data_IF_064793236234
#
_entry.id   IF_064793236234
#
_cell.length_a   1.000
_cell.length_b   1.000
_cell.length_c   1.000
_cell.angle_alpha   90.00
_cell.angle_beta   90.00
_cell.angle_gamma   90.00
#
_symmetry.space_group_name_H-M   'P 1'
#
loop_
_entity.id
_entity.type
_entity.pdbx_description
1 polymer ?
#
# COMPACT_ATOMS: atom_id res chain seq x y z
N UNK A 1 -5.66 -33.77 4.00
CA UNK A 1 -6.66 -33.41 4.65
C UNK A 1 -6.65 -33.35 5.76
N UNK A 2 -6.11 -33.79 6.88
CA UNK A 2 -5.82 -34.28 8.02
C UNK A 2 -5.50 -33.10 8.65
N UNK A 3 -5.03 -32.21 8.17
CA UNK A 3 -4.54 -30.62 8.65
C UNK A 3 -5.51 -29.57 8.67
N UNK A 4 -6.64 -30.05 7.77
CA UNK A 4 -7.67 -28.49 7.74
C UNK A 4 -8.39 -28.84 8.82
N UNK A 5 -9.21 -30.23 8.91
CA UNK A 5 -9.90 -30.23 10.75
C UNK A 5 -9.40 -29.19 12.08
N UNK A 6 -8.31 -29.15 12.31
CA UNK A 6 -7.74 -29.12 13.49
C UNK A 6 -7.95 -27.25 13.18
N UNK A 7 -7.82 -26.57 12.15
CA UNK A 7 -8.37 -25.19 12.07
C UNK A 7 -9.85 -24.83 12.31
N UNK A 8 -10.64 -25.50 12.04
CA UNK A 8 -12.24 -25.42 11.88
C UNK A 8 -12.86 -25.66 13.47
N UNK A 9 -11.95 -27.00 14.52
CA UNK A 9 -11.74 -27.31 15.27
C UNK A 9 -11.77 -25.74 16.23
N UNK A 10 -10.96 -25.35 16.28
CA UNK A 10 -10.82 -23.49 17.00
C UNK A 10 -11.72 -22.88 16.55
N UNK A 11 -11.90 -23.02 15.44
CA UNK A 11 -13.31 -21.87 15.69
C UNK A 11 -14.84 -22.57 16.02
N UNK A 12 -14.93 -23.89 16.31
CA UNK A 12 -16.50 -23.78 16.57
C UNK A 12 -16.18 -24.20 18.56
N UNK A 13 -14.96 -24.24 19.07
CA UNK A 13 -15.32 -24.18 20.32
C UNK A 13 -15.08 -22.78 20.79
N UNK A 14 -15.02 -21.46 19.96
CA UNK A 14 -15.26 -20.17 20.56
C UNK A 14 -16.81 -20.16 20.08
N UNK A 15 -17.49 -20.75 20.10
CA UNK A 15 -19.19 -20.60 19.53
C UNK A 15 -20.13 -20.65 20.67
N UNK A 16 -19.45 -21.38 22.54
CA UNK A 16 -20.03 -21.82 23.31
C UNK A 16 -20.01 -20.40 24.23
N UNK A 17 -19.69 -18.92 23.92
CA UNK A 17 -19.12 -18.06 25.22
C UNK A 17 -20.65 -16.93 25.10
N UNK A 18 -20.96 -16.91 24.34
CA UNK A 18 -22.37 -16.20 24.08
C UNK A 18 -23.07 -16.32 25.32
N UNK A 19 -22.91 -15.69 26.58
CA UNK A 19 -23.66 -15.64 27.84
C UNK A 19 -24.36 -14.50 27.74
N UNK A 20 -25.83 -14.82 27.85
CA UNK A 20 -26.80 -13.58 27.61
C UNK A 20 -26.72 -12.89 28.54
N UNK A 21 -26.47 -11.49 28.32
CA UNK A 21 -26.65 -10.32 29.56
C UNK A 21 -27.62 -9.28 29.01
N UNK A 22 -28.10 -8.51 29.36
CA UNK A 22 -29.58 -7.77 29.23
C UNK A 22 -29.25 -6.54 28.63
N UNK A 23 -28.11 -6.12 29.14
CA UNK A 23 -27.81 -4.67 27.99
C UNK A 23 -26.93 -4.48 27.20
N UNK A 24 -27.48 -5.17 25.99
CA UNK A 24 -26.89 -5.21 24.29
C UNK A 24 -28.19 -4.09 23.51
N UNK A 25 -26.72 -2.89 23.28
CA UNK A 25 -27.62 -2.42 22.45
C UNK A 25 -27.30 -2.82 21.05
N UNK A 26 -27.69 -3.25 20.18
CA UNK A 26 -27.21 -3.31 18.58
C UNK A 26 -27.46 -1.79 18.06
N UNK A 27 -26.37 -1.78 17.20
CA UNK A 27 -26.79 -0.84 16.71
C UNK A 27 -26.45 -0.71 15.09
N UNK A 28 -27.25 -0.61 14.10
CA UNK A 28 -26.93 -0.41 12.48
C UNK A 28 -26.64 0.64 12.34
N UNK A 29 -25.70 1.50 11.38
CA UNK A 29 -25.29 2.71 11.00
C UNK A 29 -25.11 2.36 9.27
N UNK A 30 -25.69 3.51 8.36
CA UNK A 30 -25.40 3.48 6.78
C UNK A 30 -24.88 4.87 6.49
N UNK A 31 -23.67 4.90 5.85
CA UNK A 31 -23.16 5.74 5.41
C UNK A 31 -22.99 5.76 3.84
N UNK A 32 -22.65 6.70 3.44
CA UNK A 32 -21.94 6.96 1.78
C UNK A 32 -20.67 7.93 2.50
N UNK A 33 -20.10 7.51 1.27
CA UNK A 33 -18.57 8.25 1.04
C UNK A 33 -18.48 8.64 -0.36
N UNK A 34 -18.77 9.45 -0.96
CA UNK A 34 -18.55 10.09 -2.93
C UNK A 34 -17.05 10.99 -2.47
N UNK A 35 -16.50 10.49 -3.63
CA UNK A 35 -15.43 11.01 -4.07
C UNK A 35 -14.95 11.26 -5.53
N UNK A 36 -14.63 12.74 -5.85
CA UNK A 36 -14.53 13.10 -7.09
C UNK A 36 -12.70 13.41 -7.28
N UNK A 37 -12.04 12.95 -7.97
CA UNK A 37 -10.89 12.99 -8.06
C UNK A 37 -10.58 13.58 -9.30
N UNK A 38 -9.81 14.31 -9.82
CA UNK A 38 -8.83 15.03 -11.03
C UNK A 38 -7.20 14.94 -11.15
N UNK A 39 -6.98 14.60 -11.98
CA UNK A 39 -5.21 14.58 -11.89
C UNK A 39 -4.92 14.66 -13.20
N UNK A 40 -3.94 15.87 -13.32
CA UNK A 40 -3.38 16.60 -14.55
C UNK A 40 -1.87 16.40 -14.72
N UNK A 41 -0.93 15.83 -15.87
CA UNK A 41 0.07 15.93 -15.92
C UNK A 41 0.98 16.39 -17.14
N UNK A 42 2.12 17.10 -16.59
CA UNK A 42 2.63 17.50 -18.29
C UNK A 42 4.44 17.56 -17.79
N UNK A 43 4.13 17.09 -18.91
CA UNK A 43 6.38 17.80 -19.23
C UNK A 43 7.02 16.99 -18.40
N UNK A 44 8.22 16.25 -19.53
CA UNK A 44 9.38 15.50 -18.38
C UNK A 44 8.91 13.90 -18.24
N UNK A 45 7.57 13.99 -18.33
CA UNK A 45 7.07 12.34 -17.62
C UNK A 45 7.89 11.51 -18.97
N UNK A 46 7.77 10.00 -18.76
CA UNK A 46 7.95 9.12 -19.73
C UNK A 46 6.92 8.81 -20.28
N UNK A 47 7.50 9.01 -21.80
CA UNK A 47 6.20 9.39 -22.77
C UNK A 47 5.76 7.66 -23.46
N UNK A 48 4.68 7.80 -23.16
CA UNK A 48 3.92 6.37 -23.51
C UNK A 48 4.20 6.73 -25.22
N UNK A 49 5.27 6.28 -25.50
CA UNK A 49 5.81 6.03 -27.10
C UNK A 49 5.30 6.32 -27.96
N UNK A 50 3.73 5.45 -27.57
CA UNK A 50 2.81 4.16 -28.91
C UNK A 50 1.50 5.46 -28.94
N UNK A 51 1.23 6.24 -28.21
CA UNK A 51 -0.46 6.71 -28.27
C UNK A 51 -0.21 8.43 -28.25
N UNK A 52 0.34 8.99 -27.73
CA UNK A 52 0.25 10.76 -28.72
C UNK A 52 1.63 11.53 -28.25
N UNK A 53 1.82 12.14 -29.27
CA UNK A 53 2.57 13.22 -29.10
C UNK A 53 2.54 14.50 -28.24
N UNK A 54 1.43 14.06 -27.21
CA UNK A 54 0.81 15.21 -26.27
C UNK A 54 2.08 14.77 -24.94
N UNK A 55 2.51 16.11 -24.68
CA UNK A 55 3.62 15.70 -23.39
C UNK A 55 2.07 16.36 -21.52
N UNK A 56 1.21 16.15 -22.08
CA UNK A 56 0.67 16.41 -21.30
C UNK A 56 -0.83 15.50 -21.44
N UNK A 57 -1.40 14.73 -20.23
CA UNK A 57 -2.33 13.63 -19.50
C UNK A 57 -2.97 14.53 -18.34
N UNK A 58 -4.38 14.23 -18.49
CA UNK A 58 -5.20 14.28 -17.15
C UNK A 58 -6.65 13.38 -17.35
N UNK A 59 -7.41 12.94 -16.56
CA UNK A 59 -8.34 12.55 -16.14
C UNK A 59 -9.29 12.95 -14.88
N UNK A 60 -10.63 12.50 -14.77
CA UNK A 60 -11.29 12.55 -13.86
C UNK A 60 -12.10 11.14 -13.77
N UNK A 61 -11.84 10.71 -12.28
CA UNK A 61 -12.66 9.81 -11.52
C UNK A 61 -13.46 9.92 -10.60
N UNK A 62 -14.29 8.76 -10.29
CA UNK A 62 -15.97 9.05 -9.25
C UNK A 62 -15.64 7.50 -8.66
N UNK A 63 -15.23 7.96 -6.96
CA UNK A 63 -15.36 6.25 -6.37
C UNK A 63 -16.88 6.96 -5.61
N UNK A 64 -17.89 6.13 -5.35
CA UNK A 64 -18.54 6.17 -4.46
C UNK A 64 -19.07 4.40 -3.94
N UNK A 65 -18.51 4.71 -2.44
CA UNK A 65 -19.40 3.59 -1.36
C UNK A 65 -20.56 3.99 -0.65
N UNK A 66 -21.11 2.75 -0.98
CA UNK A 66 -21.99 2.63 0.10
C UNK A 66 -21.49 2.02 1.80
N UNK A 67 -21.79 2.24 2.89
CA UNK A 67 -21.34 1.78 3.67
C UNK A 67 -22.23 1.68 4.38
N UNK A 68 -22.23 0.00 5.55
CA UNK A 68 -22.96 0.01 6.25
C UNK A 68 -22.14 -1.42 7.15
N UNK A 69 -22.53 -0.72 8.55
CA UNK A 69 -21.98 -1.09 9.75
C UNK A 69 -22.67 -1.36 10.71
N UNK A 70 -22.86 -2.82 11.34
CA UNK A 70 -23.31 -3.13 12.46
C UNK A 70 -22.65 -3.86 13.60
N UNK A 71 -23.34 -3.08 14.67
CA UNK A 71 -22.59 -3.70 16.37
C UNK A 71 -23.25 -4.17 16.63
N UNK A 72 -22.74 -4.99 17.79
CA UNK A 72 -22.97 -5.37 19.19
C UNK A 72 -22.25 -5.98 20.21
N UNK A 73 -21.80 -6.09 21.36
CA UNK A 73 -21.45 -6.79 22.24
C UNK A 73 -20.45 -8.02 21.67
N UNK A 74 -19.02 -8.03 21.28
CA UNK A 74 -18.64 -8.93 20.81
C UNK A 74 -18.49 -9.31 19.29
N UNK A 75 -19.46 -8.50 18.45
CA UNK A 75 -19.59 -8.71 17.29
C UNK A 75 -19.83 -7.63 16.29
N UNK A 76 -18.96 -7.64 15.29
CA UNK A 76 -19.08 -6.44 14.33
C UNK A 76 -19.27 -7.28 13.28
N UNK A 77 -20.32 -6.10 11.79
CA UNK A 77 -20.33 -7.07 10.53
C UNK A 77 -20.18 -5.39 10.25
N UNK A 78 -19.50 -5.30 8.53
CA UNK A 78 -18.71 -4.07 8.13
C UNK A 78 -19.11 -4.57 6.48
N UNK A 79 -19.83 -3.85 5.49
CA UNK A 79 -20.17 -3.70 3.99
C UNK A 79 -19.33 -2.55 3.49
N UNK A 80 -18.75 -2.65 2.57
CA UNK A 80 -18.60 -1.58 1.55
C UNK A 80 -18.70 -2.21 0.38
N UNK A 81 -19.66 -1.22 -0.50
CA UNK A 81 -20.13 -1.63 -1.99
C UNK A 81 -19.21 -0.54 -2.67
N UNK A 82 -18.60 -0.42 -3.47
CA UNK A 82 -17.77 0.55 -4.48
C UNK A 82 -17.90 0.26 -5.73
N UNK A 83 -18.79 1.84 -5.94
CA UNK A 83 -18.68 2.11 -7.67
C UNK A 83 -17.47 2.71 -8.21
N UNK A 84 -16.64 2.86 -9.10
CA UNK A 84 -15.76 3.70 -9.74
C UNK A 84 -15.67 3.86 -11.19
N UNK A 85 -15.80 4.92 -11.31
CA UNK A 85 -15.40 4.90 -12.99
C UNK A 85 -14.53 6.43 -13.27
N UNK A 86 -14.37 6.15 -14.55
CA UNK A 86 -13.41 7.16 -15.08
C UNK A 86 -14.75 8.25 -15.84
N UNK A 87 -14.70 9.54 -15.73
CA UNK A 87 -16.18 10.01 -16.00
C UNK A 87 -16.22 9.95 -17.88
N UNK A 88 -17.34 9.88 -18.08
CA UNK A 88 -17.17 9.61 -19.76
C UNK A 88 -16.77 8.21 -20.42
N UNK A 89 -16.07 7.44 -20.03
CA UNK A 89 -15.83 6.06 -20.42
C UNK A 89 -16.91 5.27 -19.82
N UNK A 90 -17.63 4.77 -21.71
CA UNK A 90 -18.48 3.74 -21.43
C UNK A 90 -17.96 2.65 -20.78
N UNK A 91 -18.46 1.71 -20.35
CA UNK A 91 -17.95 0.11 -20.32
C UNK A 91 -16.53 0.40 -19.22
N UNK A 92 -16.12 1.65 -17.87
CA UNK A 92 -15.25 1.78 -17.62
C UNK A 92 -15.52 1.86 -16.22
N UNK A 93 -16.64 1.06 -15.39
CA UNK A 93 -17.20 1.08 -14.57
C UNK A 93 -17.04 0.02 -13.60
N UNK A 94 -16.40 -0.17 -12.70
CA UNK A 94 -16.48 -1.45 -11.41
C UNK A 94 -17.13 -1.18 -10.66
N UNK A 95 -18.26 -2.44 -10.44
CA UNK A 95 -19.56 -2.22 -9.17
C UNK A 95 -18.37 -3.84 -8.07
N UNK A 96 -18.24 -3.53 -6.95
CA UNK A 96 -17.41 -4.21 -6.30
C UNK A 96 -17.84 -3.84 -5.10
N UNK A 97 -17.42 -5.28 -4.17
CA UNK A 97 -17.61 -4.96 -2.60
C UNK A 97 -15.89 -4.89 -2.59
N UNK A 98 -15.82 -3.56 -1.79
CA UNK A 98 -14.93 -3.31 -1.34
C UNK A 98 -14.09 -3.92 0.29
N UNK A 99 -14.85 -3.69 0.71
CA UNK A 99 -14.60 -4.68 2.17
C UNK A 99 -16.15 -5.69 2.53
N UNK A 100 -16.06 -6.19 2.83
CA UNK A 100 -17.32 -7.71 3.94
C UNK A 100 -16.41 -8.39 4.27
N UNK A 101 -17.31 -8.31 5.81
CA UNK A 101 -15.91 -9.20 6.87
C UNK A 101 -17.13 -9.04 8.23
N UNK A 102 -17.04 -9.92 8.71
CA UNK A 102 -17.49 -10.51 10.30
C UNK A 102 -16.05 -10.25 11.33
N UNK A 103 -15.99 -9.76 12.63
CA UNK A 103 -15.07 -9.61 13.62
C UNK A 103 -16.36 -9.90 14.77
N UNK A 104 -15.52 -11.29 15.58
CA UNK A 104 -16.09 -11.66 16.62
C UNK A 104 -15.29 -11.04 17.64
N UNK A 105 -15.18 -10.45 18.87
CA UNK A 105 -14.53 -10.36 20.00
C UNK A 105 -14.46 -10.77 21.22
N UNK A 106 -14.26 -11.43 22.12
CA UNK A 106 -14.31 -12.24 23.55
C UNK A 106 -13.55 -10.64 24.16
N UNK A 107 -14.21 -11.29 25.24
CA UNK A 107 -13.88 -10.19 26.80
C UNK A 107 -12.60 -10.01 27.08
N UNK A 108 -11.95 -10.85 27.04
CA UNK A 108 -10.24 -11.21 27.03
C UNK A 108 -9.39 -10.15 26.34
N UNK A 109 -10.09 -9.61 24.89
CA UNK A 109 -9.48 -9.18 24.19
C UNK A 109 -9.10 -10.12 22.74
N UNK A 110 -9.20 -11.34 22.87
CA UNK A 110 -9.22 -12.31 21.45
C UNK A 110 -9.73 -12.07 20.62
N UNK A 111 -10.23 -12.32 19.25
CA UNK A 111 -10.90 -11.53 18.32
C UNK A 111 -10.49 -12.78 16.79
N UNK A 112 -11.44 -12.78 16.24
CA UNK A 112 -11.29 -13.57 15.04
C UNK A 112 -11.89 -12.29 13.89
N UNK A 113 -11.78 -12.52 12.84
CA UNK A 113 -12.64 -11.53 11.31
C UNK A 113 -12.25 -12.74 10.21
N UNK A 114 -13.56 -12.83 9.52
CA UNK A 114 -13.42 -13.05 8.15
C UNK A 114 -13.87 -11.95 6.95
N UNK A 115 -13.05 -12.43 6.15
CA UNK A 115 -13.79 -11.75 5.26
C UNK A 115 -13.01 -11.13 4.42
N UNK A 116 -13.02 -10.03 3.45
CA UNK A 116 -12.67 -8.79 2.31
C UNK A 116 -12.39 -7.64 3.54
N UNK A 117 -10.91 -7.70 4.05
CA UNK A 117 -10.88 -6.28 5.02
C UNK A 117 -9.83 -5.33 4.15
N UNK A 118 -9.99 -4.19 4.01
CA UNK A 118 -8.90 -3.31 4.03
C UNK A 118 -7.94 -3.44 4.72
N UNK A 119 -6.56 -4.09 4.82
CA UNK A 119 -5.82 -3.81 5.79
C UNK A 119 -4.62 -3.13 5.73
N UNK A 120 -4.76 -2.32 6.96
CA UNK A 120 -3.60 -1.49 7.23
C UNK A 120 -2.74 -1.33 8.63
N UNK A 121 -1.65 -1.33 8.49
CA UNK A 121 -0.62 -1.34 9.68
C UNK A 121 0.73 -0.80 9.48
N UNK A 122 1.25 -0.07 11.10
CA UNK A 122 1.96 0.46 10.88
C UNK A 122 2.30 2.09 10.15
N UNK A 123 3.00 2.38 8.81
CA UNK A 123 2.74 3.84 8.56
C UNK A 123 2.25 3.23 7.41
N UNK A 124 1.17 1.90 6.64
CA UNK A 124 1.19 1.88 5.95
C UNK A 124 2.40 1.42 4.74
N UNK A 125 3.19 1.19 5.10
CA UNK A 125 4.65 1.17 4.08
C UNK A 125 4.75 -0.12 3.49
N UNK A 126 4.13 -1.41 3.96
CA UNK A 126 4.31 -2.28 3.74
C UNK A 126 3.12 -3.11 3.21
N UNK A 127 1.87 -2.90 4.32
CA UNK A 127 0.56 -3.12 4.25
C UNK A 127 -0.19 -1.92 4.23
N UNK A 128 -0.69 -1.72 3.42
CA UNK A 128 -1.66 0.02 3.41
C UNK A 128 -3.05 -0.44 2.37
N UNK A 129 -4.16 0.43 2.69
CA UNK A 129 -5.49 1.09 1.87
C UNK A 129 -5.36 1.44 0.45
N UNK A 130 -4.47 2.35 0.24
CA UNK A 130 -4.10 2.88 -0.77
C UNK A 130 -5.03 4.02 -1.16
N UNK A 131 -5.83 4.06 -0.14
CA UNK A 131 -7.43 4.65 -0.54
C UNK A 131 -7.23 5.94 -1.28
N UNK A 132 -6.37 6.52 -1.77
CA UNK A 132 -6.02 7.49 -2.90
C UNK A 132 -6.44 7.10 -4.83
N UNK A 133 -5.86 5.98 -4.49
CA UNK A 133 -6.20 5.74 -6.11
C UNK A 133 -7.59 5.28 -5.87
N UNK A 134 -8.09 5.20 -7.57
CA UNK A 134 -9.37 5.12 -8.34
C UNK A 134 -9.76 3.95 -7.13
N UNK A 135 -9.19 2.95 -7.60
CA UNK A 135 -9.00 1.57 -6.58
C UNK A 135 -8.17 1.16 -5.37
N UNK A 136 -9.04 1.30 -4.16
CA UNK A 136 -8.06 1.31 -3.06
C UNK A 136 -8.02 -0.64 -2.90
N UNK A 137 -7.32 -0.72 -1.85
CA UNK A 137 -6.85 -2.15 -1.59
C UNK A 137 -7.27 -2.67 -0.62
N UNK A 138 -8.07 -4.14 -0.82
CA UNK A 138 -8.42 -4.90 0.26
C UNK A 138 -8.28 -6.31 -0.18
N UNK A 139 -8.06 -7.17 1.23
CA UNK A 139 -7.72 -8.86 1.08
C UNK A 139 -8.77 -9.72 1.67
N UNK A 140 -8.91 -10.70 1.09
CA UNK A 140 -9.61 -11.40 1.35
C UNK A 140 -9.13 -12.26 2.20
N UNK A 141 -9.33 -12.34 3.49
CA UNK A 141 -8.47 -12.91 5.18
C UNK A 141 -9.52 -13.46 5.97
N UNK A 142 -8.65 -14.60 6.61
CA UNK A 142 -9.06 -15.01 7.90
C UNK A 142 -7.60 -14.21 9.43
N UNK A 143 -8.42 -13.77 9.77
CA UNK A 143 -7.64 -12.57 10.62
C UNK A 143 -7.92 -13.13 12.19
N UNK A 144 -7.33 -13.72 12.91
CA UNK A 144 -7.24 -14.03 14.43
C UNK A 144 -6.11 -13.17 15.01
N UNK A 145 -6.38 -12.58 16.73
CA UNK A 145 -5.25 -12.63 17.03
C UNK A 145 -5.80 -11.91 18.93
N UNK A 146 -5.13 -10.98 19.38
CA UNK A 146 -5.58 -10.12 20.73
C UNK A 146 -5.19 -8.77 20.48
N UNK A 147 -6.16 -8.72 21.07
CA UNK A 147 -6.31 -6.65 21.19
C UNK A 147 -6.41 -6.53 22.57
N UNK A 148 -5.60 -5.54 23.50
CA UNK A 148 -5.55 -5.46 24.66
C UNK A 148 -4.12 -5.10 25.53
N UNK A 149 -4.20 -4.26 26.45
CA UNK A 149 -3.47 -3.78 27.29
C UNK A 149 -1.95 -3.18 26.75
N UNK A 150 -2.49 -2.55 25.91
CA UNK A 150 -1.41 -1.59 24.92
C UNK A 150 -0.83 -2.89 23.37
N UNK A 151 -0.88 -4.04 23.96
CA UNK A 151 -0.46 -5.08 23.00
C UNK A 151 -1.41 -5.62 21.46
N UNK A 152 -0.79 -5.67 20.58
CA UNK A 152 -1.84 -6.29 19.64
C UNK A 152 -1.20 -7.28 18.98
N UNK A 153 -1.66 -8.30 18.85
CA UNK A 153 -1.13 -9.71 17.95
C UNK A 153 -1.93 -10.42 16.93
N UNK A 154 -1.62 -9.99 15.56
CA UNK A 154 -2.55 -10.48 14.60
C UNK A 154 -1.83 -11.99 14.42
N UNK A 155 -2.56 -12.58 13.86
CA UNK A 155 -2.37 -13.88 12.45
C UNK A 155 -3.44 -13.79 11.51
N UNK A 156 -2.50 -13.40 9.95
CA UNK A 156 -3.16 -13.22 9.12
C UNK A 156 -3.36 -14.72 8.15
N UNK A 157 -4.59 -14.79 7.39
CA UNK A 157 -4.75 -16.42 6.29
C UNK A 157 -4.92 -15.63 4.90
N UNK A 158 -4.34 -15.85 4.36
CA UNK A 158 -5.33 -15.31 2.78
C UNK A 158 -4.92 -17.12 1.80
N UNK A 159 -5.84 -16.96 0.96
CA UNK A 159 -5.67 -18.26 -0.24
C UNK A 159 -6.56 -17.89 -1.42
N UNK A 160 -6.19 -17.15 -2.13
CA UNK A 160 -6.79 -16.79 -3.24
C UNK A 160 -6.59 -17.39 -4.98
N UNK A 161 -7.60 -17.44 -5.53
CA UNK A 161 -8.49 -18.45 -6.43
C UNK A 161 -8.36 -17.18 -7.32
N UNK A 162 -8.53 -17.48 -9.24
CA UNK A 162 -8.90 -17.11 -9.86
C UNK A 162 -10.26 -17.90 -10.55
N UNK A 163 -10.60 -19.10 -9.96
CA UNK A 163 -11.85 -19.40 -10.75
C UNK A 163 -12.12 -20.71 -9.14
N UNK A 164 -13.55 -21.65 -9.84
CA UNK A 164 -13.85 -22.29 -9.30
C UNK A 164 -13.69 -23.77 -10.04
N UNK A 165 -12.83 -24.65 -9.28
CA UNK A 165 -12.25 -25.39 -9.62
C UNK A 165 -12.41 -26.85 -8.36
N UNK A 166 -13.51 -27.85 -8.57
CA UNK A 166 -14.26 -28.64 -7.41
C UNK A 166 -12.96 -30.16 -7.74
N UNK A 167 -12.43 -30.53 -9.46
CA UNK A 167 -12.11 -31.82 -9.93
C UNK A 167 -10.56 -31.90 -9.74
N UNK A 168 -9.72 -30.47 -10.26
CA UNK A 168 -8.04 -30.39 -9.95
C UNK A 168 -7.03 -28.89 -9.34
N UNK A 169 -6.22 -29.45 -9.09
CA UNK A 169 -5.91 -28.61 -8.38
C UNK A 169 -6.08 -27.08 -8.99
N UNK A 170 -6.57 -26.06 -8.23
CA UNK A 170 -6.68 -24.52 -8.69
C UNK A 170 -5.31 -24.13 -8.72
N UNK A 171 -5.24 -23.39 -9.52
CA UNK A 171 -4.29 -22.29 -9.76
C UNK A 171 -4.74 -20.70 -9.51
N UNK A 172 -3.48 -19.82 -9.05
CA UNK A 172 -3.75 -18.79 -9.43
C UNK A 172 -2.79 -18.42 -10.77
N UNK A 173 -3.87 -17.95 -12.10
CA UNK A 173 -3.01 -17.37 -12.78
C UNK A 173 -3.20 -16.20 -12.64
N UNK A 174 -2.61 -15.03 -12.80
CA UNK A 174 -2.34 -13.77 -12.80
C UNK A 174 -4.04 -12.95 -12.48
N UNK A 175 -4.26 -12.36 -11.70
CA UNK A 175 -5.58 -11.88 -11.14
C UNK A 175 -4.97 -10.81 -10.28
N UNK A 176 -6.57 -10.22 -9.65
CA UNK A 176 -6.94 -9.23 -9.04
C UNK A 176 -5.94 -9.08 -7.53
N UNK A 177 -5.25 -10.06 -7.05
CA UNK A 177 -4.35 -10.20 -5.75
C UNK A 177 -3.13 -10.87 -6.81
N UNK A 178 -1.74 -10.35 -5.59
CA UNK A 178 -0.46 -10.66 -6.18
C UNK A 178 0.06 -11.85 -6.00
N UNK A 179 -0.61 -12.25 -4.92
CA UNK A 179 -0.48 -13.66 -4.24
C UNK A 179 -1.36 -14.79 -4.17
N UNK A 180 -1.10 -16.18 -4.33
CA UNK A 180 -2.00 -17.21 -4.45
C UNK A 180 -1.90 -17.57 -2.68
N UNK A 181 -1.08 -17.32 -1.87
CA UNK A 181 -1.41 -16.84 -0.25
C UNK A 181 -0.47 -16.52 0.30
N UNK A 182 -0.86 -16.22 1.60
CA UNK A 182 -0.75 -15.06 2.35
C UNK A 182 -0.70 -15.79 3.79
N UNK A 183 0.55 -15.84 4.27
CA UNK A 183 0.61 -15.70 5.69
C UNK A 183 1.49 -14.75 6.75
N UNK A 184 0.52 -14.06 7.18
CA UNK A 184 1.45 -12.75 7.69
C UNK A 184 1.27 -12.84 9.44
N UNK A 185 2.34 -12.60 10.69
CA UNK A 185 2.39 -12.52 11.80
C UNK A 185 2.73 -11.02 11.75
N UNK A 186 1.81 -9.68 12.39
CA UNK A 186 2.19 -8.94 12.93
C UNK A 186 1.88 -8.60 14.17
N UNK A 187 2.50 -7.84 15.27
CA UNK A 187 2.73 -7.57 16.33
C UNK A 187 3.17 -6.36 17.05
N UNK A 188 2.39 -5.02 17.46
CA UNK A 188 2.65 -4.30 17.89
C UNK A 188 2.41 -4.21 20.05
N UNK A 189 3.11 -3.05 20.30
CA UNK A 189 2.99 -3.03 21.96
C UNK A 189 3.34 -1.44 21.74
N UNK A 190 2.25 -0.77 22.26
CA UNK A 190 2.27 0.60 23.23
C UNK A 190 2.92 0.89 24.40
N UNK A 191 3.65 1.17 24.87
CA UNK A 191 4.72 1.11 25.94
C UNK A 191 3.94 1.89 27.15
N UNK A 192 2.83 1.62 28.37
CA UNK A 192 2.31 2.19 29.59
C UNK A 192 3.15 3.78 29.35
N UNK A 193 2.40 4.67 29.85
CA UNK A 193 3.15 6.00 30.48
C UNK A 193 4.17 6.12 29.16
N UNK A 194 4.50 5.69 28.68
CA UNK A 194 5.93 6.03 27.63
C UNK A 194 5.31 6.23 26.29
N UNK A 195 6.11 7.55 25.42
CA UNK A 195 5.73 7.81 24.35
C UNK A 195 5.94 6.96 23.66
N UNK A 196 6.32 5.40 23.25
CA UNK A 196 6.86 4.69 22.79
C UNK A 196 6.07 3.68 21.81
N UNK A 197 5.82 3.49 20.50
CA UNK A 197 4.93 2.05 20.17
C UNK A 197 6.22 1.36 19.19
N UNK A 198 6.00 0.30 19.31
CA UNK A 198 7.09 -0.68 17.92
C UNK A 198 6.28 -1.52 17.97
N UNK A 199 6.61 -2.50 16.18
CA UNK A 199 5.59 -3.37 15.61
C UNK A 199 6.53 -3.75 15.53
N UNK A 200 6.62 -5.50 15.16
CA UNK A 200 7.26 -6.28 14.26
C UNK A 200 6.29 -7.02 13.01
N UNK A 201 6.69 -7.18 12.19
CA UNK A 201 6.24 -8.00 10.76
C UNK A 201 7.16 -9.08 10.11
N UNK A 202 6.35 -10.31 9.72
CA UNK A 202 6.82 -11.40 9.15
C UNK A 202 5.33 -11.54 8.27
N UNK A 203 5.67 -11.89 7.59
CA UNK A 203 4.81 -12.23 5.71
C UNK A 203 5.49 -12.89 5.23
N UNK A 204 4.84 -14.15 4.73
CA UNK A 204 5.28 -15.31 3.69
C UNK A 204 4.59 -15.34 2.86
N UNK A 205 4.64 -14.93 1.80
CA UNK A 205 3.69 -14.50 0.02
C UNK A 205 3.78 -15.90 -0.72
N UNK A 206 3.14 -16.92 -0.58
CA UNK A 206 3.21 -17.94 -1.98
C UNK A 206 2.84 -16.89 -3.38
N UNK A 207 3.75 -17.13 -4.53
CA UNK A 207 3.28 -16.89 -5.74
C UNK A 207 3.39 -18.11 -6.39
N UNK A 208 2.36 -18.06 -7.60
CA UNK A 208 2.26 -19.03 -8.89
C UNK A 208 3.29 -18.84 -10.10
N UNK A 209 4.44 -19.80 -9.82
CA UNK A 209 4.89 -19.65 -11.38
C UNK A 209 4.75 -21.04 -12.09
N UNK A 210 4.96 -20.66 -13.22
CA UNK A 210 4.57 -21.61 -13.99
C UNK A 210 3.31 -21.79 -15.05
N UNK A 211 2.75 -22.43 -15.94
CA UNK A 211 1.93 -22.76 -16.44
C UNK A 211 1.16 -23.88 -16.72
N UNK A 212 -0.51 -24.04 -16.31
CA UNK A 212 -0.98 -24.92 -16.36
C UNK A 212 -0.51 -26.95 -16.98
N UNK A 213 -0.28 -25.80 -18.76
CA UNK A 213 -0.48 -26.81 -20.03
C UNK A 213 1.30 -26.79 -20.65
N UNK A 214 2.21 -26.71 -19.86
CA UNK A 214 2.97 -26.49 -20.48
C UNK A 214 3.99 -27.94 -19.82
N UNK A 215 4.45 -29.26 -20.57
CA UNK A 215 5.38 -30.44 -19.98
C UNK A 215 6.24 -29.77 -19.30
N UNK A 216 7.47 -29.02 -19.45
CA UNK A 216 8.51 -28.42 -18.35
C UNK A 216 8.41 -27.45 -17.86
N UNK A 217 7.33 -26.76 -17.62
CA UNK A 217 6.64 -25.31 -16.69
C UNK A 217 5.47 -25.91 -16.31
N UNK A 218 5.56 -26.85 -15.19
CA UNK A 218 4.28 -27.37 -14.34
C UNK A 218 4.49 -25.83 -13.11
N UNK A 219 3.00 -25.93 -12.81
CA UNK A 219 2.90 -25.05 -11.81
C UNK A 219 3.23 -25.13 -10.42
N UNK A 220 4.10 -24.37 -9.77
CA UNK A 220 4.73 -24.36 -8.22
C UNK A 220 4.34 -23.44 -7.91
N UNK A 221 4.55 -23.10 -6.58
CA UNK A 221 4.39 -21.93 -5.90
C UNK A 221 5.66 -21.64 -4.99
N UNK A 222 6.09 -20.88 -5.41
CA UNK A 222 7.09 -20.43 -4.84
C UNK A 222 6.87 -19.01 -3.83
N UNK A 223 7.81 -19.09 -2.80
CA UNK A 223 7.58 -18.20 -1.70
C UNK A 223 8.76 -17.02 -1.60
N UNK A 224 7.77 -15.90 -1.03
CA UNK A 224 8.57 -14.48 -1.07
C UNK A 224 8.47 -14.52 0.65
N UNK A 225 9.41 -14.05 1.30
CA UNK A 225 9.24 -13.21 2.75
C UNK A 225 9.60 -12.15 2.80
N UNK A 226 8.79 -11.24 3.54
CA UNK A 226 9.06 -9.61 4.09
C UNK A 226 9.12 -10.20 5.75
N UNK A 227 10.01 -9.28 6.56
CA UNK A 227 10.46 -9.44 7.96
C UNK A 227 10.60 -8.21 8.32
N UNK A 228 10.79 -7.58 9.33
CA UNK A 228 11.10 -6.07 9.99
C UNK A 228 10.16 -5.76 11.27
N UNK A 229 10.19 -3.98 11.03
CA UNK A 229 9.68 -3.71 12.11
C UNK A 229 9.15 -2.22 11.93
N UNK A 230 8.91 -1.47 12.70
CA UNK A 230 8.55 -0.09 12.84
C UNK A 230 8.30 0.39 14.46
N UNK A 231 9.11 1.30 14.40
CA UNK A 231 9.33 2.14 15.88
C UNK A 231 8.23 3.42 15.44
N UNK A 232 7.79 4.45 16.59
CA UNK A 232 6.94 5.34 16.77
C UNK A 232 7.51 6.15 17.86
N UNK A 233 8.44 6.79 18.39
CA UNK A 233 8.32 7.30 19.77
C UNK A 233 7.83 8.86 19.42
N UNK A 234 6.64 9.47 20.04
CA UNK A 234 5.59 10.67 20.05
C UNK A 234 5.61 11.21 21.30
N UNK A 235 6.77 11.88 21.72
CA UNK A 235 6.76 12.88 23.12
C UNK A 235 5.86 14.57 22.75
N UNK A 236 5.33 15.36 23.49
CA UNK A 236 4.58 15.94 23.01
C UNK A 236 4.64 16.90 21.62
N UNK A 237 6.09 17.32 21.37
CA UNK A 237 6.24 18.41 19.73
C UNK A 237 7.29 17.48 18.80
N UNK A 238 7.53 16.35 19.98
CA UNK A 238 8.55 15.32 18.34
C UNK A 238 7.47 14.17 18.69
N UNK A 239 7.85 13.80 17.13
CA UNK A 239 7.45 12.66 16.27
C UNK A 239 8.56 11.74 15.64
N UNK A 240 9.60 10.78 16.39
CA UNK A 240 10.22 9.70 15.54
C UNK A 240 9.59 8.97 14.62
N UNK A 241 9.79 8.57 13.80
CA UNK A 241 9.52 7.39 13.54
C UNK A 241 10.34 6.76 12.73
N UNK A 242 10.25 5.27 12.65
CA UNK A 242 11.78 4.51 12.11
C UNK A 242 10.82 2.80 11.61
N UNK A 243 11.75 2.64 10.26
CA UNK A 243 11.14 1.33 9.93
C UNK A 243 12.37 0.64 9.36
N UNK A 244 12.57 -0.51 9.29
CA UNK A 244 13.89 -1.47 8.90
C UNK A 244 12.99 -3.14 8.15
N UNK A 245 12.71 -3.04 7.30
CA UNK A 245 12.56 -4.33 6.47
C UNK A 245 13.64 -5.19 5.86
N UNK A 246 13.17 -6.55 5.53
CA UNK A 246 13.81 -7.41 5.07
C UNK A 246 13.47 -8.14 3.91
N UNK A 247 13.38 -8.42 2.79
CA UNK A 247 12.98 -9.32 1.76
C UNK A 247 14.00 -10.49 1.63
N UNK A 248 13.48 -11.76 1.53
CA UNK A 248 14.32 -13.04 0.90
C UNK A 248 13.25 -14.04 0.42
N UNK A 249 13.89 -15.22 0.20
CA UNK A 249 12.95 -16.21 -1.01
C UNK A 249 13.24 -15.89 -2.28
N UNK A 250 12.86 -16.31 -3.15
CA UNK A 250 12.92 -16.28 -4.72
C UNK A 250 12.03 -15.31 -5.49
N UNK A 251 12.38 -14.42 -6.37
CA UNK A 251 12.05 -14.28 -7.61
C UNK A 251 11.97 -15.44 -8.45
N UNK A 252 10.71 -15.36 -9.11
CA UNK A 252 11.18 -17.32 -10.38
C UNK A 252 10.08 -15.78 -12.05
N UNK A 253 11.06 -16.07 -12.73
CA UNK A 253 11.08 -15.31 -14.17
C UNK A 253 10.73 -16.17 -14.92
N UNK A 254 9.39 -16.46 -15.41
CA UNK A 254 8.69 -17.67 -16.21
C UNK A 254 8.89 -17.39 -17.52
N UNK A 255 9.38 -16.74 -17.77
CA UNK A 255 9.65 -16.37 -19.59
C UNK A 255 11.29 -16.91 -19.08
N UNK A 256 12.38 -16.97 -18.64
CA UNK A 256 13.37 -17.43 -18.11
C UNK A 256 13.77 -18.56 -17.71
N UNK A 257 12.72 -19.20 -16.96
CA UNK A 257 12.37 -20.35 -16.01
C UNK A 257 13.30 -20.05 -14.97
N UNK A 258 14.26 -19.12 -14.45
CA UNK A 258 14.84 -18.47 -14.05
C UNK A 258 14.51 -18.25 -12.39
N UNK A 259 15.20 -18.74 -11.46
CA UNK A 259 15.20 -18.75 -9.68
C UNK A 259 16.27 -17.95 -9.30
N UNK A 260 15.43 -16.62 -9.45
CA UNK A 260 16.73 -15.62 -8.42
C UNK A 260 16.45 -15.60 -7.16
N UNK A 261 17.14 -15.78 -6.01
CA UNK A 261 17.12 -15.19 -4.44
C UNK A 261 16.98 -14.22 -4.58
N UNK A 262 15.98 -13.80 -3.31
CA UNK A 262 16.07 -11.88 -3.39
C UNK A 262 17.08 -11.75 -2.08
N UNK A 263 17.42 -10.68 -1.62
CA UNK A 263 18.21 -10.30 -0.77
C UNK A 263 17.92 -8.86 -1.02
N UNK A 264 17.39 -7.75 -1.00
CA UNK A 264 16.69 -7.15 -0.62
C UNK A 264 16.21 -6.58 0.88
N UNK A 265 16.49 -5.30 1.05
CA UNK A 265 15.71 -4.68 2.30
C UNK A 265 15.38 -2.70 2.29
N UNK A 266 14.94 -2.42 3.25
CA UNK A 266 14.83 -0.97 3.23
C UNK A 266 15.03 -0.40 4.58
N UNK A 267 15.38 1.11 4.79
CA UNK A 267 15.29 1.39 6.08
C UNK A 267 14.83 2.77 5.93
N UNK A 268 14.06 3.19 6.96
CA UNK A 268 13.49 4.76 6.88
C UNK A 268 13.47 5.67 8.40
N UNK A 269 13.80 6.97 8.25
CA UNK A 269 13.71 7.89 9.38
C UNK A 269 12.94 8.74 9.33
N UNK A 270 12.04 9.10 10.11
CA UNK A 270 11.52 10.49 9.56
C UNK A 270 11.40 11.12 11.55
N UNK A 271 11.45 12.34 11.31
CA UNK A 271 11.24 12.91 12.73
C UNK A 271 10.01 14.52 12.12
N UNK A 272 9.35 14.63 13.17
CA UNK A 272 8.45 15.49 13.04
C UNK A 272 8.26 16.70 14.24
N UNK A 273 8.01 17.46 13.86
CA UNK A 273 8.58 18.82 15.31
C UNK A 273 7.58 19.95 15.08
N UNK A 274 6.61 19.54 16.41
CA UNK A 274 5.84 20.69 16.09
C UNK A 274 5.87 21.52 17.29
N UNK A 275 6.55 22.64 17.11
CA UNK A 275 6.85 24.06 18.18
C UNK A 275 5.24 24.19 18.43
N UNK A 276 4.30 23.87 17.82
CA UNK A 276 2.82 24.91 17.68
C UNK A 276 1.76 23.72 17.63
N UNK A 277 0.43 24.38 18.32
CA UNK A 277 -0.42 23.36 17.43
C UNK A 277 -0.89 23.56 15.86
N UNK A 278 -0.56 24.84 15.58
CA UNK A 278 -0.30 24.96 14.06
C UNK A 278 0.59 25.09 13.20
N UNK A 279 1.83 24.62 13.07
CA UNK A 279 2.33 24.50 12.19
C UNK A 279 3.24 23.58 12.62
N UNK A 280 4.27 23.08 12.02
CA UNK A 280 5.42 21.87 12.35
C UNK A 280 6.20 21.58 11.24
N UNK A 281 7.39 21.10 11.74
CA UNK A 281 8.88 20.95 10.18
C UNK A 281 8.15 18.87 10.62
N UNK A 282 9.23 18.26 9.31
CA UNK A 282 9.07 16.86 9.10
C UNK A 282 10.62 17.18 8.07
N UNK A 283 11.40 16.31 8.67
CA UNK A 283 12.70 15.73 7.85
C UNK A 283 12.84 14.39 7.46
N UNK A 284 13.39 13.37 6.86
CA UNK A 284 13.57 12.00 6.80
C UNK A 284 14.67 11.58 6.12
N UNK A 285 14.95 10.74 5.67
CA UNK A 285 15.40 9.84 4.95
C UNK A 285 14.83 8.35 4.92
N UNK A 286 14.63 8.16 3.57
CA UNK A 286 14.28 6.57 3.35
C UNK A 286 15.73 5.90 2.06
N UNK A 287 15.84 4.84 2.44
CA UNK A 287 16.76 4.24 1.79
C UNK A 287 16.03 2.37 1.53
N UNK A 288 15.98 2.65 -0.24
CA UNK A 288 15.75 1.50 -0.73
C UNK A 288 16.55 0.36 -1.48
N UNK A 289 17.19 -0.92 -0.95
CA UNK A 289 18.34 -1.46 -1.82
C UNK A 289 17.65 -1.69 -3.39
N UNK A 290 18.88 -1.62 -3.72
CA UNK A 290 18.32 -1.69 -5.52
C UNK A 290 19.95 -3.19 -5.65
N UNK A 291 19.23 -3.77 -7.38
CA UNK A 291 19.99 -4.78 -7.55
C UNK A 291 21.34 -4.17 -8.37
N UNK A 292 22.67 -4.62 -8.43
CA UNK A 292 23.81 -4.41 -9.31
C UNK A 292 23.25 -4.07 -10.53
N UNK A 293 23.99 -3.14 -11.09
CA UNK A 293 24.14 -2.70 -12.77
C UNK A 293 24.89 -3.52 -13.34
N UNK A 294 24.62 -4.63 -13.90
CA UNK A 294 25.42 -5.28 -15.20
C UNK A 294 24.50 -5.23 -16.27
N UNK A 295 25.37 -4.52 -17.09
CA UNK A 295 24.87 -4.16 -18.76
C UNK A 295 25.50 -5.21 -19.41
N UNK A 296 24.12 -6.44 -19.75
CA UNK A 296 24.48 -7.01 -20.56
C UNK A 296 24.09 -6.77 -22.13
N UNK A 297 25.23 -6.71 -22.72
CA UNK A 297 24.61 -6.36 -24.62
C UNK A 297 24.08 -7.58 -25.22
N UNK A 298 22.34 -7.37 -25.56
CA UNK A 298 22.43 -8.71 -26.79
C UNK A 298 22.20 -7.74 -27.92
N UNK A 299 22.82 -8.34 -28.89
CA UNK A 299 22.82 -7.65 -30.05
C UNK A 299 21.38 -6.53 -30.84
N UNK A 300 21.38 -6.09 -30.16
CA UNK A 300 20.24 -4.60 -29.86
C UNK A 300 19.81 -3.49 -28.99
N UNK A 301 19.16 -2.59 -29.28
CA UNK A 301 19.18 -1.36 -28.26
C UNK A 301 18.10 -1.92 -26.74
N UNK A 302 17.91 -3.06 -26.95
CA UNK A 302 17.66 -3.55 -25.41
C UNK A 302 18.47 -4.57 -25.03
N UNK A 303 19.00 -3.88 -23.79
CA UNK A 303 19.98 -4.26 -22.37
C UNK A 303 18.77 -5.19 -21.58
N UNK A 304 19.21 -6.00 -21.43
CA UNK A 304 18.21 -7.06 -20.29
C UNK A 304 19.83 -7.51 -19.40
N UNK A 305 18.87 -7.21 -17.79
CA UNK A 305 19.93 -7.50 -16.84
C UNK A 305 19.29 -8.62 -15.96
N UNK A 306 20.45 -9.30 -16.47
CA UNK A 306 20.22 -10.87 -15.67
C UNK A 306 21.14 -10.83 -14.10
N UNK A 307 20.38 -10.69 -13.27
CA UNK A 307 21.38 -10.80 -11.67
C UNK A 307 21.07 -11.95 -10.76
N UNK A 308 22.71 -12.34 -10.75
CA UNK A 308 22.41 -13.52 -9.97
C UNK A 308 21.63 -13.95 -8.02
N UNK A 309 21.11 -12.06 -7.94
CA UNK A 309 20.60 -12.16 -6.55
C UNK A 309 19.71 -10.65 -6.69
N UNK A 310 18.60 -10.86 -6.75
CA UNK A 310 17.38 -9.94 -6.61
C UNK A 310 17.91 -8.74 -5.61
N UNK A 311 18.03 -7.74 -5.44
CA UNK A 311 18.52 -6.76 -4.21
C UNK A 311 17.60 -5.64 -3.83
N UNK A 312 16.93 -5.64 -4.96
CA UNK A 312 16.09 -4.54 -5.65
C UNK A 312 14.38 -4.61 -4.73
N UNK A 313 14.17 -3.94 -3.73
CA UNK A 313 13.50 -3.42 -2.58
C UNK A 313 11.88 -2.82 -3.08
N UNK A 314 10.95 -4.28 -3.05
CA UNK A 314 9.52 -3.73 -3.36
C UNK A 314 8.58 -3.14 -1.96
N UNK A 315 7.76 -2.21 -2.20
CA UNK A 315 6.92 -2.29 -0.61
C UNK A 315 5.77 -2.95 -0.97
N UNK A 316 5.83 -4.29 -1.90
CA UNK A 316 4.39 -4.81 -1.72
C UNK A 316 2.80 -4.37 -1.72
N UNK A 317 2.29 -4.63 -0.53
CA UNK A 317 0.69 -4.16 -0.59
C UNK A 317 0.58 -2.60 -0.11
N UNK A 318 1.97 -1.55 0.19
CA UNK A 318 1.96 -0.64 0.88
C UNK A 318 1.08 0.59 -0.03
N UNK A 319 0.78 1.83 0.81
CA UNK A 319 0.09 3.14 0.07
C UNK A 319 0.88 3.65 -0.55
N UNK A 320 0.29 4.10 -1.87
CA UNK A 320 1.09 4.80 -2.89
C UNK A 320 1.35 6.30 -2.60
N UNK A 321 1.72 7.36 -3.32
CA UNK A 321 1.60 8.92 -3.23
C UNK A 321 1.80 8.98 -1.55
N UNK A 322 2.13 8.09 -0.65
CA UNK A 322 2.39 8.65 0.64
C UNK A 322 3.70 9.07 1.18
N UNK A 323 4.64 8.25 0.12
CA UNK A 323 6.01 7.99 0.19
C UNK A 323 6.62 8.44 -0.83
N UNK A 324 8.15 8.71 -0.55
CA UNK A 324 8.80 9.39 -2.07
C UNK A 324 8.35 10.37 -2.97
N UNK A 325 8.18 11.12 -2.48
CA UNK A 325 6.80 12.42 -3.19
C UNK A 325 5.91 12.07 -3.90
N UNK A 326 4.47 12.98 -3.42
CA UNK A 326 3.34 12.51 -3.99
C UNK A 326 2.79 12.83 -5.24
N UNK A 327 4.25 12.67 -6.57
CA UNK A 327 4.35 12.21 -7.74
C UNK A 327 4.25 10.95 -7.91
N UNK A 328 4.41 9.95 -7.25
CA UNK A 328 4.19 8.49 -6.78
C UNK A 328 5.32 7.80 -7.88
N UNK A 329 6.33 8.11 -8.52
CA UNK A 329 6.92 8.28 -9.54
C UNK A 329 8.14 6.94 -9.05
N UNK A 330 8.18 6.94 -8.06
CA UNK A 330 9.65 6.42 -7.68
C UNK A 330 8.66 5.13 -6.05
N UNK A 331 7.32 4.46 -5.79
CA UNK A 331 6.93 3.70 -5.03
C UNK A 331 7.42 2.37 -5.25
N UNK A 332 7.56 2.07 -6.48
CA UNK A 332 7.77 0.68 -6.58
C UNK A 332 9.34 0.45 -6.99
N UNK A 333 9.92 1.44 -7.18
CA UNK A 333 11.54 1.40 -7.44
C UNK A 333 12.01 0.87 -9.40
N UNK A 334 10.93 -0.09 -9.71
CA UNK A 334 11.22 -0.66 -10.81
C UNK A 334 10.90 0.28 -11.93
N UNK A 335 12.06 -0.27 -12.63
CA UNK A 335 12.27 0.45 -14.01
C UNK A 335 11.95 0.30 -15.04
N UNK A 336 12.74 -0.17 -16.03
CA UNK A 336 12.43 -0.88 -17.04
C UNK A 336 13.53 -2.16 -17.25
N UNK A 337 12.49 -3.12 -17.67
CA UNK A 337 13.39 -4.26 -18.16
C UNK A 337 13.66 -5.55 -16.80
N UNK A 338 12.97 -5.35 -15.75
CA UNK A 338 13.12 -5.75 -14.30
C UNK A 338 14.35 -5.39 -13.04
N UNK A 339 15.08 -4.48 -13.74
CA UNK A 339 16.06 -3.26 -13.13
C UNK A 339 15.16 -2.79 -12.50
N UNK A 340 15.49 -2.88 -10.80
CA UNK A 340 15.22 -2.50 -9.42
C UNK A 340 16.28 -1.35 -9.34
N UNK A 341 16.71 -0.47 -9.36
CA UNK A 341 18.17 0.67 -9.24
C UNK A 341 17.84 0.66 -7.84
N UNK A 342 16.38 0.50 -6.71
CA UNK A 342 16.38 0.86 -5.42
C UNK A 342 16.30 2.20 -5.24
N UNK A 343 16.50 2.83 -4.51
CA UNK A 343 15.83 4.26 -4.00
C UNK A 343 16.72 5.09 -2.37
N UNK A 344 17.21 6.04 -2.77
CA UNK A 344 17.42 7.37 -1.61
C UNK A 344 16.32 8.66 -1.98
N UNK A 345 15.35 8.80 -0.70
CA UNK A 345 15.12 10.01 -0.34
C UNK A 345 15.17 10.57 0.67
N UNK A 346 15.97 11.72 0.30
CA UNK A 346 15.76 12.90 1.47
C UNK A 346 15.24 13.50 1.45
N UNK A 347 14.23 14.15 2.53
CA UNK A 347 13.21 15.10 2.29
C UNK A 347 13.22 16.07 3.82
N UNK A 348 12.64 17.07 3.68
CA UNK A 348 12.39 17.72 4.83
C UNK A 348 11.27 19.21 4.29
N UNK A 349 10.16 18.96 5.23
CA UNK A 349 9.13 19.78 4.62
C UNK A 349 8.16 21.00 5.93
N UNK A 350 7.45 21.70 5.41
CA UNK A 350 6.72 22.33 6.85
C UNK A 350 5.32 22.55 6.23
N UNK A 351 4.29 21.94 7.50
CA UNK A 351 3.46 21.76 7.32
C UNK A 351 2.10 23.19 8.35
N UNK A 352 1.11 22.96 8.36
CA UNK A 352 0.52 23.97 9.07
C UNK A 352 -1.40 24.22 8.91
N UNK A 353 -1.78 25.09 9.45
CA UNK A 353 -2.87 25.71 9.49
C UNK A 353 -3.05 26.60 9.66
N UNK A 354 -2.88 27.77 8.22
CA UNK A 354 -2.91 29.27 8.36
C UNK A 354 -4.23 29.65 8.77
N UNK A 355 -5.44 28.81 8.38
CA UNK A 355 -6.46 29.26 8.50
C UNK A 355 -7.31 27.99 9.63
N UNK A 356 -8.27 28.53 10.20
CA UNK A 356 -9.96 27.39 10.53
C UNK A 356 -9.60 26.99 9.46
N UNK A 357 -9.69 25.27 10.01
CA UNK A 357 -9.91 24.22 8.62
C UNK A 357 -9.30 24.37 7.58
N UNK A 358 -8.13 25.44 7.54
CA UNK A 358 -7.31 24.89 6.50
C UNK A 358 -5.75 24.13 6.47
N UNK A 359 -5.71 23.21 6.07
CA UNK A 359 -4.37 22.72 6.17
C UNK A 359 -3.38 22.37 5.24
N UNK A 360 -2.38 23.47 5.28
CA UNK A 360 -1.00 23.09 3.98
C UNK A 360 0.04 22.80 4.15
N UNK A 361 0.62 21.79 3.26
CA UNK A 361 1.93 21.22 3.54
C UNK A 361 3.06 21.67 2.50
N UNK A 362 4.11 22.11 2.31
CA UNK A 362 5.29 22.23 1.97
C UNK A 362 6.58 21.15 1.88
N UNK A 363 7.06 20.06 0.91
CA UNK A 363 7.81 19.30 1.00
C UNK A 363 8.88 19.38 0.02
N UNK A 364 10.32 19.11 -0.25
CA UNK A 364 11.20 19.26 -0.68
C UNK A 364 11.51 17.70 -0.61
N UNK A 365 12.65 17.05 -2.00
CA UNK A 365 12.80 15.67 -1.83
C UNK A 365 13.67 16.01 -2.68
N UNK A 366 15.28 15.43 -1.90
CA UNK A 366 16.24 14.93 -3.11
C UNK A 366 15.91 13.50 -3.53
N UNK A 367 16.19 13.03 -4.61
CA UNK A 367 15.75 11.67 -5.27
C UNK A 367 16.96 11.00 -5.77
N UNK A 368 17.69 9.81 -5.63
CA UNK A 368 18.64 9.41 -6.13
C UNK A 368 18.12 7.65 -6.61
N UNK A 369 19.10 6.82 -7.00
CA UNK A 369 19.29 5.42 -7.08
C UNK A 369 20.30 5.01 -6.21
N UNK A 370 19.93 3.58 -5.07
CA UNK A 370 20.75 3.11 -4.01
C UNK A 370 22.06 2.09 -4.86
N UNK A 371 22.18 1.75 -5.93
CA UNK A 371 23.21 1.05 -6.85
C UNK A 371 23.80 2.11 -7.67
N UNK A 372 25.27 1.52 -7.85
CA UNK A 372 26.35 2.20 -8.64
C UNK A 372 25.65 2.33 -10.23
N UNK A 373 25.09 2.94 -11.08
CA UNK A 373 25.28 2.82 -12.23
C UNK A 373 26.70 3.32 -13.19
N UNK A 374 27.39 2.67 -14.02
CA UNK A 374 28.70 2.21 -14.60
C UNK A 374 28.76 4.09 -15.02
N UNK A 375 27.76 4.35 -16.22
CA UNK A 375 28.37 5.43 -16.51
C UNK A 375 27.17 6.82 -16.34
N UNK A 376 26.94 7.02 -15.30
CA UNK A 376 25.19 7.27 -14.76
C UNK A 376 25.91 7.76 -13.35
N UNK A 377 25.18 9.48 -13.36
CA UNK A 377 25.00 9.90 -11.48
C UNK A 377 24.24 9.05 -10.90
N UNK A 378 23.95 8.93 -9.65
CA UNK A 378 22.76 8.35 -8.70
C UNK A 378 21.88 9.34 -8.33
N UNK A 379 21.96 10.28 -8.94
CA UNK A 379 20.75 11.59 -8.92
C UNK A 379 19.84 11.27 -9.91
N UNK A 380 18.47 11.29 -9.19
CA UNK A 380 17.27 11.04 -10.11
C UNK A 380 16.37 12.59 -10.50
N UNK A 381 17.06 13.74 -9.45
CA UNK A 381 16.55 14.61 -9.39
C UNK A 381 15.66 15.12 -8.02
N UNK A 382 15.19 16.41 -8.10
CA UNK A 382 14.85 16.97 -7.00
C UNK A 382 12.96 17.53 -6.96
N UNK A 383 11.99 17.12 -6.39
CA UNK A 383 10.76 17.23 -6.24
C UNK A 383 10.21 18.89 -4.98
N UNK A 384 9.71 19.24 -5.54
CA UNK A 384 8.78 20.36 -4.51
C UNK A 384 7.67 20.20 -4.30
N UNK A 385 6.66 19.05 -3.70
CA UNK A 385 5.38 18.81 -3.35
C UNK A 385 4.59 20.15 -2.81
N UNK A 386 3.37 20.29 -3.02
CA UNK A 386 2.18 21.45 -2.20
C UNK A 386 0.90 20.55 -2.21
N UNK A 387 0.42 20.42 -0.78
CA UNK A 387 -0.87 20.17 -0.30
C UNK A 387 -1.53 21.05 -0.05
N UNK A 388 -2.82 20.93 -0.13
CA UNK A 388 -3.59 22.16 0.76
C UNK A 388 -5.17 21.20 0.73
N UNK A 389 -5.44 21.24 1.87
CA UNK A 389 -7.41 20.72 2.57
C UNK A 389 -7.84 21.65 3.39
N UNK A 390 -8.92 22.35 2.68
CA UNK A 390 -10.05 22.60 3.10
C UNK A 390 -11.09 21.72 3.76
N UNK A 391 -11.60 21.87 5.05
CA UNK A 391 -12.82 21.08 5.66
C UNK A 391 -14.04 21.96 5.70
N UNK A 392 -15.10 22.18 4.73
CA UNK A 392 -15.75 22.60 4.73
C UNK A 392 -17.12 22.54 5.76
N UNK A 393 -17.31 21.01 6.41
CA UNK A 393 -18.12 20.81 6.92
C UNK A 393 -17.85 19.66 7.61
N UNK A 394 -18.03 19.04 8.68
CA UNK A 394 -17.61 18.00 9.20
C UNK A 394 -17.91 16.34 7.84
N UNK A 395 -18.13 16.25 6.96
CA UNK A 395 -18.95 15.65 6.17
C UNK A 395 -18.07 16.34 4.62
N UNK A 396 -17.60 17.14 4.67
CA UNK A 396 -16.99 17.68 3.15
C UNK A 396 -15.81 18.36 3.74
N UNK A 397 -14.70 17.74 2.55
CA UNK A 397 -13.63 17.93 2.23
C UNK A 397 -13.07 18.04 0.81
N UNK A 398 -12.14 18.97 0.81
CA UNK A 398 -11.67 19.64 -0.62
C UNK A 398 -10.50 19.35 -0.45
N UNK A 399 -9.38 18.74 -1.08
CA UNK A 399 -7.83 18.78 -1.20
C UNK A 399 -7.41 19.15 -2.35
N UNK A 400 -6.23 19.58 -2.60
CA UNK A 400 -6.07 19.84 -4.12
C UNK A 400 -3.73 19.78 -3.70
N UNK A 401 -3.25 19.29 -4.45
CA UNK A 401 -1.78 18.88 -4.13
C UNK A 401 -0.91 19.46 -5.86
N UNK A 402 0.02 20.11 -5.59
CA UNK A 402 1.09 20.44 -7.11
C UNK A 402 2.34 20.04 -7.12
N UNK A 403 2.89 19.21 -7.49
CA UNK A 403 4.62 18.66 -7.61
C UNK A 403 4.37 19.09 -8.50
N UNK A 404 6.21 19.39 -8.53
CA UNK A 404 6.72 19.95 -9.66
C UNK A 404 8.39 18.72 -9.58
N UNK A 405 8.97 18.13 -10.30
CA UNK A 405 9.89 17.50 -10.48
C UNK A 405 11.28 17.97 -11.52
N UNK A 406 12.42 18.03 -10.90
CA UNK A 406 13.61 18.56 -12.02
C UNK A 406 14.33 16.97 -11.82
N UNK A 407 14.22 16.50 -13.17
CA UNK A 407 14.71 15.03 -13.69
C UNK A 407 16.13 15.46 -13.90
N UNK A 408 16.92 14.25 -13.90
CA UNK A 408 18.34 14.15 -14.65
C UNK A 408 18.61 13.33 -15.82
N UNK A 409 19.74 13.41 -16.22
CA UNK A 409 20.12 12.54 -17.02
C UNK A 409 19.82 10.81 -16.70
N UNK A 410 20.16 10.53 -15.86
CA UNK A 410 19.44 9.02 -15.05
C UNK A 410 18.27 9.11 -14.88
N UNK A 411 17.27 9.82 -14.47
CA UNK A 411 16.07 10.07 -14.66
C UNK A 411 15.59 9.57 -16.12
N UNK A 412 15.94 10.17 -16.80
CA UNK A 412 15.65 9.94 -18.43
C UNK A 412 16.00 8.65 -18.70
N UNK A 413 17.05 8.03 -18.71
CA UNK A 413 17.65 6.71 -18.73
C UNK A 413 16.56 5.84 -18.50
N UNK A 414 16.61 5.85 -17.20
CA UNK A 414 15.80 4.87 -16.12
C UNK A 414 14.25 5.22 -16.65
N UNK A 415 13.52 6.23 -16.61
CA UNK A 415 12.06 6.47 -16.67
C UNK A 415 11.64 6.47 -18.45
N UNK A 416 12.53 6.44 -19.45
CA UNK A 416 12.38 6.94 -20.86
C UNK A 416 11.56 8.73 -20.52
N UNK A 417 12.06 9.38 -19.77
CA UNK A 417 11.74 10.96 -19.81
C UNK A 417 12.40 12.02 -20.57
N UNK A 418 12.33 13.27 -20.13
CA UNK A 418 13.00 14.11 -20.68
C UNK A 418 13.31 15.27 -19.82
N UNK A 419 14.36 15.22 -19.02
CA UNK A 419 14.84 16.09 -17.86
C UNK A 419 15.02 17.71 -18.47
N UNK A 420 15.04 17.93 -19.81
CA UNK A 420 14.90 19.08 -20.42
C UNK A 420 13.54 20.00 -20.21
N UNK A 421 13.10 18.96 -19.73
CA UNK A 421 11.35 19.56 -19.56
C UNK A 421 11.29 19.10 -18.17
N UNK A 422 9.88 20.35 -17.55
CA UNK A 422 9.96 19.65 -15.61
C UNK A 422 8.42 19.01 -15.67
N UNK A 423 8.75 17.60 -15.35
CA UNK A 423 7.63 17.24 -14.69
C UNK A 423 6.60 17.55 -14.07
N UNK A 424 5.72 18.03 -14.27
CA UNK A 424 4.23 18.69 -13.45
C UNK A 424 3.22 17.66 -13.36
N UNK A 425 3.13 17.72 -11.92
CA UNK A 425 1.39 17.36 -11.62
C UNK A 425 0.89 17.71 -10.26
N UNK A 426 -0.29 18.01 -10.98
CA UNK A 426 -1.32 18.41 -10.26
C UNK A 426 -3.14 17.75 -10.09
N UNK A 427 -3.78 17.47 -8.80
CA UNK A 427 -4.69 17.21 -8.47
C UNK A 427 -5.34 17.81 -7.72
N UNK A 428 -7.10 17.70 -7.33
CA UNK A 428 -7.57 17.74 -6.62
C UNK A 428 -8.56 17.15 -5.96
N UNK A 429 -9.31 17.13 -4.91
CA UNK A 429 -10.50 15.75 -4.57
C UNK A 429 -11.21 16.25 -3.75
N UNK A 430 -12.07 15.92 -4.18
CA UNK A 430 -13.56 16.53 -3.55
C UNK A 430 -14.14 15.19 -2.85
N UNK A 431 -14.22 15.33 -0.90
CA UNK A 431 -14.72 13.86 -0.91
C UNK A 431 -15.96 14.63 -0.07
N UNK A 432 -17.23 13.31 -0.16
CA UNK A 432 -17.92 14.16 0.87
C UNK A 432 -19.11 12.71 1.32
N UNK A 433 -18.89 12.22 2.73
CA UNK A 433 -18.66 11.27 3.39
C UNK A 433 -19.83 11.59 4.96
N UNK A 434 -21.44 11.73 4.24
CA UNK A 434 -22.35 12.23 5.15
C UNK A 434 -22.68 10.62 6.28
N UNK A 435 -22.94 10.58 7.14
CA UNK A 435 -23.99 9.49 7.49
C UNK A 435 -25.41 9.44 7.24
N UNK A 436 -25.67 8.72 6.64
CA UNK A 436 -27.31 8.84 6.47
C UNK A 436 -28.45 8.66 7.49
N UNK A 437 -27.97 7.22 8.23
CA UNK A 437 -29.02 6.89 9.36
C UNK A 437 -27.69 6.26 10.01
N UNK A 438 -28.21 6.38 12.02
CA UNK A 438 -28.01 5.43 12.76
C UNK A 438 -29.34 4.81 13.68
N UNK A 439 -29.61 3.35 13.83
CA UNK A 439 -30.69 3.02 14.72
C UNK A 439 -30.08 2.36 15.78
N UNK A 440 -30.89 2.16 16.61
CA UNK A 440 -29.76 1.57 18.14
C UNK A 440 -31.28 0.76 18.54
N UNK A 441 -31.01 -0.07 19.51
CA UNK A 441 -32.54 -1.34 19.41
C UNK A 441 -31.90 -2.53 20.42
#
# INVERSE_FOLDING_TARGET
MRKCYMMLLLLASMGCWAQTDSSKVNQLSVGMNLMTHGEMCAGGLPKDVDRFNEDRSQFLFGRTRLVVDFERKGLQAHAVIQNNAIWGMKGNQSLNLYEGWVKMTANNGLFAQVGRVALSYDDERIIGTNDFATAAKSHDVVRAGYEGHGHQAHVILAYNQNGENVYSSSYYVGGAQYYKTMQTVWYHYDVPNFPLGASLLFMNLGLQSGAPNEKNNQPSTEYQQMYGGYINFHPKHLTIEGSYYRQGGELVDDVMMAHTPIKAWMASAKATIRPTDRYGFEMGYDYLSGDDYVPVAFGGPLVMVRHEVHKGFTPLYGSRAKFYGIMDYFYESAYSLGFTPGLQNAFVGVFGSPAKRLNCKIAYHYLAVATDLTDLDRTLGHSIDFEASYRFSKDIRLAAGYSQMHGTETMDRLKQGDSSKRARWGWFSLVISPSLFTTKW
#
